data_IF_712844531849
#
_entry.id   IF_712844531849
#
_cell.length_a   1.000
_cell.length_b   1.000
_cell.length_c   1.000
_cell.angle_alpha   90.00
_cell.angle_beta   90.00
_cell.angle_gamma   90.00
#
_symmetry.space_group_name_H-M   'P 1'
#
loop_
_entity.id
_entity.type
_entity.pdbx_description
1 polymer ?
#
# COMPACT_ATOMS: atom_id res chain seq x y z
N UNK A 1 3.76 -16.11 -20.21
CA UNK A 1 3.86 -17.13 -21.39
C UNK A 1 4.42 -18.04 -20.60
N UNK A 2 5.98 -17.68 -20.19
CA UNK A 2 7.28 -17.89 -19.87
C UNK A 2 6.85 -18.66 -18.37
N UNK A 3 6.23 -18.03 -17.23
CA UNK A 3 6.16 -18.74 -15.68
C UNK A 3 5.42 -19.71 -16.31
N UNK A 4 4.42 -19.75 -16.85
CA UNK A 4 3.23 -20.85 -17.23
C UNK A 4 4.03 -21.98 -17.55
N UNK A 5 4.64 -21.60 -18.57
CA UNK A 5 5.78 -22.77 -19.43
C UNK A 5 6.34 -23.90 -19.08
N UNK A 6 7.08 -22.93 -17.74
CA UNK A 6 8.30 -23.74 -16.87
C UNK A 6 7.38 -24.19 -15.81
N UNK A 7 6.37 -24.14 -15.70
CA UNK A 7 5.47 -24.90 -14.32
C UNK A 7 5.65 -23.94 -13.15
N UNK A 8 5.90 -22.81 -13.16
CA UNK A 8 6.10 -21.94 -11.80
C UNK A 8 4.73 -21.69 -11.57
N UNK A 9 3.99 -21.01 -12.37
CA UNK A 9 2.47 -20.84 -12.25
C UNK A 9 1.56 -22.05 -12.85
N UNK A 10 0.67 -22.84 -11.94
CA UNK A 10 0.02 -23.77 -11.93
C UNK A 10 -1.46 -23.22 -11.92
N UNK A 11 -1.99 -22.75 -13.43
CA UNK A 11 -3.17 -22.30 -13.21
C UNK A 11 -4.32 -23.42 -13.06
N UNK A 12 -4.35 -24.68 -12.94
CA UNK A 12 -5.28 -25.38 -11.92
C UNK A 12 -5.88 -25.28 -10.87
N UNK A 13 -4.44 -25.16 -10.10
CA UNK A 13 -4.11 -24.68 -8.57
C UNK A 13 -2.69 -23.84 -7.92
N UNK A 14 -3.52 -22.65 -8.03
CA UNK A 14 -2.72 -21.60 -7.81
C UNK A 14 -1.80 -22.11 -6.56
N UNK A 15 -2.50 -22.98 -5.60
CA UNK A 15 -1.66 -22.70 -4.19
C UNK A 15 -0.14 -24.14 -4.67
N UNK A 16 -0.21 -24.47 -5.92
CA UNK A 16 1.06 -25.73 -5.95
C UNK A 16 2.02 -24.87 -6.50
N UNK A 17 1.51 -23.24 -6.88
CA UNK A 17 2.38 -22.42 -7.75
C UNK A 17 4.05 -22.27 -7.00
N UNK A 18 5.02 -21.96 -7.52
CA UNK A 18 6.35 -22.53 -6.93
C UNK A 18 6.85 -20.64 -7.09
N UNK A 19 6.10 -19.67 -7.69
CA UNK A 19 6.71 -18.41 -7.43
C UNK A 19 7.39 -18.06 -6.28
N UNK A 20 7.04 -18.34 -5.13
CA UNK A 20 8.16 -17.54 -3.86
C UNK A 20 9.69 -18.55 -3.99
N UNK A 21 9.55 -19.50 -4.35
CA UNK A 21 10.35 -20.71 -4.61
C UNK A 21 11.88 -20.28 -5.80
N UNK A 22 11.17 -19.62 -6.71
CA UNK A 22 12.11 -19.28 -7.87
C UNK A 22 12.47 -18.17 -7.52
N UNK A 23 11.72 -17.14 -6.64
CA UNK A 23 12.34 -15.82 -5.85
C UNK A 23 13.69 -16.22 -4.69
N UNK A 24 13.51 -17.03 -3.94
CA UNK A 24 14.00 -17.30 -3.07
C UNK A 24 15.38 -17.95 -3.51
N UNK A 25 15.45 -18.80 -4.63
CA UNK A 25 16.88 -19.27 -5.35
C UNK A 25 17.12 -18.58 -6.22
N UNK A 26 16.80 -17.21 -7.05
CA UNK A 26 17.12 -16.46 -7.28
C UNK A 26 18.31 -15.28 -6.92
N UNK A 27 17.95 -14.97 -5.23
CA UNK A 27 18.94 -14.48 -3.88
C UNK A 27 19.45 -15.16 -3.71
N UNK A 28 19.59 -16.86 -3.63
CA UNK A 28 21.02 -17.76 -3.67
C UNK A 28 20.86 -18.70 -4.47
N UNK A 29 21.30 -17.98 -5.99
CA UNK A 29 21.62 -18.75 -6.88
C UNK A 29 23.15 -19.99 -6.52
N UNK A 30 22.77 -21.41 -6.87
CA UNK A 30 24.08 -21.95 -6.79
C UNK A 30 25.03 -21.90 -7.44
N UNK A 31 26.37 -21.39 -7.03
CA UNK A 31 27.34 -21.14 -7.49
C UNK A 31 27.54 -19.52 -7.84
N UNK A 32 26.60 -18.74 -7.43
CA UNK A 32 27.07 -17.41 -7.03
C UNK A 32 26.78 -16.35 -5.95
N UNK A 33 27.55 -15.92 -5.86
CA UNK A 33 27.96 -15.03 -4.70
C UNK A 33 27.13 -14.48 -4.14
N UNK A 34 26.45 -15.27 -2.81
CA UNK A 34 25.54 -14.15 -1.73
C UNK A 34 25.38 -12.45 -1.54
N UNK A 35 24.08 -12.02 -1.52
CA UNK A 35 24.42 -10.92 -1.02
C UNK A 35 25.41 -10.59 0.34
N UNK A 36 26.00 -9.36 0.37
CA UNK A 36 27.07 -9.19 1.28
C UNK A 36 26.79 -8.57 2.42
N UNK A 37 26.94 -8.93 3.67
CA UNK A 37 26.98 -8.39 4.91
C UNK A 37 26.33 -6.89 4.49
N UNK A 38 27.53 -5.87 4.24
CA UNK A 38 27.04 -4.82 3.84
C UNK A 38 25.90 -4.38 3.63
N UNK A 39 25.11 -4.92 2.57
CA UNK A 39 24.04 -4.64 1.76
C UNK A 39 22.51 -4.99 2.61
N UNK A 40 22.91 -6.25 3.51
CA UNK A 40 22.00 -6.29 4.85
C UNK A 40 21.89 -4.86 5.79
N UNK A 41 23.33 -4.44 6.06
CA UNK A 41 23.58 -3.03 7.40
C UNK A 41 23.41 -1.44 6.72
N UNK A 42 22.86 -1.51 5.10
CA UNK A 42 22.80 -0.47 4.69
C UNK A 42 21.10 -0.17 5.10
N UNK A 43 20.97 0.47 6.34
CA UNK A 43 19.90 0.76 6.96
C UNK A 43 19.12 1.74 6.23
N UNK A 44 19.71 3.03 5.96
CA UNK A 44 19.45 3.98 5.05
C UNK A 44 18.77 3.65 3.97
N UNK A 45 19.54 2.81 3.29
CA UNK A 45 18.93 2.58 1.79
C UNK A 45 17.71 1.37 1.96
N UNK A 46 17.55 0.74 2.87
CA UNK A 46 16.81 -0.43 3.15
C UNK A 46 15.18 0.39 3.42
N UNK A 47 15.31 1.72 4.73
CA UNK A 47 14.36 2.64 4.79
C UNK A 47 13.96 3.57 3.87
N UNK A 48 14.65 3.85 2.73
CA UNK A 48 14.02 4.56 1.61
C UNK A 48 13.45 3.61 0.68
N UNK A 49 14.11 3.08 0.09
CA UNK A 49 13.15 1.96 -0.45
C UNK A 49 11.70 1.35 -0.05
N UNK A 50 11.56 0.72 1.64
CA UNK A 50 10.77 0.65 2.01
C UNK A 50 9.71 1.97 2.15
N UNK A 51 10.05 2.96 2.61
CA UNK A 51 9.24 4.34 2.51
C UNK A 51 8.50 4.32 1.12
N UNK A 52 9.87 4.87 0.49
CA UNK A 52 9.10 5.08 -1.28
C UNK A 52 8.71 3.49 -1.70
N UNK A 53 9.27 2.48 -1.95
CA UNK A 53 8.98 1.59 -2.94
C UNK A 53 8.04 0.88 -2.18
N UNK A 54 7.82 0.08 -1.33
CA UNK A 54 6.82 -0.72 -0.64
C UNK A 54 5.79 -0.13 -0.03
N UNK A 55 5.73 1.24 0.67
CA UNK A 55 4.46 1.76 1.24
C UNK A 55 4.21 2.83 0.72
N UNK A 56 5.23 3.63 -0.34
CA UNK A 56 4.59 4.55 -1.11
C UNK A 56 4.22 4.49 -2.42
N UNK A 57 4.71 3.64 -3.63
CA UNK A 57 4.34 3.22 -4.35
C UNK A 57 3.47 2.57 -3.85
N UNK A 58 3.45 1.38 -3.31
CA UNK A 58 1.91 0.26 -3.32
C UNK A 58 0.89 1.12 -2.90
N UNK A 59 1.07 2.16 -2.34
CA UNK A 59 -0.22 2.98 -1.47
C UNK A 59 -0.72 3.68 -2.82
N UNK A 60 0.64 4.29 -3.99
CA UNK A 60 -0.17 4.87 -4.64
C UNK A 60 -0.51 4.30 -6.07
N UNK A 61 -0.30 2.83 -6.40
CA UNK A 61 -0.75 1.80 -7.42
C UNK A 61 -2.20 1.48 -6.84
N UNK A 62 -2.34 1.53 -5.20
CA UNK A 62 -3.93 1.00 -4.22
C UNK A 62 -4.84 1.95 -4.35
N UNK A 63 -4.13 3.13 -4.66
CA UNK A 63 -5.08 4.55 -4.67
C UNK A 63 -5.26 4.51 -6.41
N UNK A 64 -4.47 4.32 -7.81
CA UNK A 64 -5.05 4.21 -8.59
C UNK A 64 -5.98 3.15 -8.86
N UNK A 65 -5.44 2.21 -8.21
CA UNK A 65 -6.77 0.43 -8.78
C UNK A 65 -7.84 1.06 -7.92
N UNK A 66 -8.17 1.82 -6.74
CA UNK A 66 -8.97 2.22 -6.95
C UNK A 66 -10.57 3.03 -7.51
N UNK A 67 -9.53 4.42 -7.99
CA UNK A 67 -10.13 5.72 -8.44
C UNK A 67 -10.05 4.57 -10.13
N UNK A 68 -9.29 3.70 -10.77
CA UNK A 68 -9.41 3.36 -12.25
C UNK A 68 -10.56 2.06 -12.10
N UNK A 69 -10.84 1.32 -11.29
CA UNK A 69 -10.87 0.09 -11.35
C UNK A 69 -11.85 -0.23 -10.54
N UNK A 70 -12.46 -0.09 -8.93
CA UNK A 70 -13.03 -0.40 -7.93
C UNK A 70 -14.14 0.90 -7.93
N UNK A 71 -13.71 2.32 -7.73
CA UNK A 71 -14.71 3.28 -7.69
C UNK A 71 -15.85 2.87 -9.45
N UNK A 72 -15.60 2.52 -10.50
CA UNK A 72 -16.66 2.90 -11.52
C UNK A 72 -17.59 1.98 -11.44
N UNK A 73 -16.64 0.28 -10.88
CA UNK A 73 -17.72 -1.02 -10.77
C UNK A 73 -18.61 -0.46 -9.66
N UNK A 74 -18.29 -0.26 -8.25
CA UNK A 74 -19.23 0.14 -7.05
C UNK A 74 -20.06 1.29 -7.51
N UNK A 75 -19.91 2.37 -8.33
CA UNK A 75 -21.39 2.56 -8.88
C UNK A 75 -21.86 2.03 -9.28
N UNK A 76 -22.06 1.35 -10.36
CA UNK A 76 -23.07 0.40 -10.71
C UNK A 76 -23.23 -0.90 -10.16
N UNK A 77 -22.88 -1.20 -8.97
CA UNK A 77 -23.13 -1.95 -8.18
C UNK A 77 -24.19 -1.36 -7.09
N UNK A 78 -23.69 0.12 -7.10
CA UNK A 78 -24.66 0.52 -5.86
C UNK A 78 -26.15 1.35 -6.64
N UNK A 79 -25.84 1.14 -8.12
CA UNK A 79 -26.95 1.11 -8.82
C UNK A 79 -27.94 0.13 -9.36
N UNK A 80 -27.57 -0.95 -8.65
CA UNK A 80 -28.31 -2.46 -8.88
C UNK A 80 -27.86 -3.25 -9.86
N UNK A 81 -26.96 -2.64 -10.77
CA UNK A 81 -26.72 -3.71 -11.85
C UNK A 81 -26.19 -4.88 -11.71
N UNK A 82 -26.63 -6.05 -12.46
CA UNK A 82 -26.14 -7.11 -12.30
C UNK A 82 -24.53 -7.36 -12.91
N UNK A 83 -23.98 -7.90 -12.07
CA UNK A 83 -22.38 -7.74 -12.14
C UNK A 83 -21.98 -8.60 -13.48
N UNK A 84 -22.97 -9.21 -13.94
CA UNK A 84 -22.62 -9.80 -15.52
C UNK A 84 -22.82 -8.72 -16.99
N UNK A 85 -23.40 -7.30 -16.39
CA UNK A 85 -23.89 -6.62 -17.11
C UNK A 85 -22.81 -5.04 -17.00
N UNK A 86 -22.11 -5.13 -16.19
CA UNK A 86 -20.93 -4.43 -15.74
C UNK A 86 -20.08 -3.79 -16.69
N UNK A 87 -19.44 -3.41 -17.64
CA UNK A 87 -18.01 -3.53 -18.09
C UNK A 87 -17.16 -4.07 -18.03
N UNK A 88 -15.91 -4.62 -18.23
CA UNK A 88 -14.72 -5.45 -17.83
C UNK A 88 -14.01 -4.25 -17.10
N UNK A 89 -13.36 -4.35 -16.35
CA UNK A 89 -12.04 -3.22 -15.81
C UNK A 89 -11.22 -2.53 -16.56
N UNK A 90 -11.38 -3.24 -17.59
CA UNK A 90 -9.97 -2.70 -18.55
C UNK A 90 -10.68 -2.10 -19.66
N UNK A 91 -12.08 -2.34 -20.31
CA UNK A 91 -12.95 -1.20 -20.74
C UNK A 91 -12.72 0.34 -19.88
N UNK A 92 -12.91 0.28 -18.84
CA UNK A 92 -13.09 1.47 -18.42
C UNK A 92 -11.34 1.99 -18.66
N UNK A 93 -10.45 1.52 -18.37
CA UNK A 93 -9.21 2.05 -18.59
C UNK A 93 -8.89 2.34 -20.15
N UNK A 94 -9.39 1.61 -20.93
CA UNK A 94 -9.21 2.26 -22.02
C UNK A 94 -10.29 2.86 -23.12
N UNK A 95 -11.55 3.28 -22.43
CA UNK A 95 -12.49 3.71 -23.01
C UNK A 95 -12.84 4.92 -21.67
N UNK A 96 -12.12 6.14 -22.29
CA UNK A 96 -12.56 7.28 -21.48
C UNK A 96 -13.46 8.12 -21.40
N UNK A 97 -14.29 7.96 -22.75
CA UNK A 97 -15.59 8.14 -22.38
C UNK A 97 -16.66 7.48 -21.22
N UNK A 98 -16.39 6.24 -21.06
CA UNK A 98 -17.32 5.61 -20.49
C UNK A 98 -16.63 6.09 -18.76
N UNK A 99 -15.34 6.50 -18.64
CA UNK A 99 -15.24 7.13 -17.25
C UNK A 99 -15.61 8.00 -16.98
N UNK A 100 -15.93 8.81 -18.00
CA UNK A 100 -16.15 10.28 -17.78
C UNK A 100 -18.05 10.50 -17.83
N UNK A 101 -18.32 9.59 -18.22
CA UNK A 101 -19.75 9.76 -18.29
C UNK A 101 -19.90 9.59 -16.36
N UNK A 102 -19.16 8.39 -15.89
CA UNK A 102 -19.57 8.46 -14.43
C UNK A 102 -19.31 9.74 -13.95
N UNK A 103 -17.98 10.19 -14.44
CA UNK A 103 -17.25 11.44 -13.20
C UNK A 103 -17.04 12.72 -14.31
N UNK A 104 -17.31 13.08 -14.76
CA UNK A 104 -17.24 14.06 -15.82
C UNK A 104 -16.07 14.74 -15.50
N UNK A 105 -15.19 15.23 -14.36
CA UNK A 105 -13.65 15.55 -14.43
C UNK A 105 -12.97 14.54 -15.23
N UNK A 106 -13.18 13.43 -15.34
CA UNK A 106 -12.03 12.77 -16.11
C UNK A 106 -12.39 13.84 -17.88
N UNK A 107 -13.40 13.71 -18.13
CA UNK A 107 -13.34 14.40 -19.53
C UNK A 107 -12.38 15.56 -19.64
N UNK A 108 -11.86 15.91 -18.46
CA UNK A 108 -10.52 17.20 -18.56
C UNK A 108 -8.94 16.77 -18.17
N UNK A 109 -8.93 15.30 -18.60
CA UNK A 109 -7.90 14.20 -17.82
C UNK A 109 -7.28 14.97 -17.06
N UNK A 110 -5.64 15.11 -16.85
CA UNK A 110 -4.25 15.20 -16.45
C UNK A 110 -4.30 16.87 -16.69
N UNK A 111 -4.80 17.89 -17.03
CA UNK A 111 -4.47 19.03 -17.21
C UNK A 111 -4.32 20.22 -15.98
N UNK A 112 -6.17 19.42 -14.57
CA UNK A 112 -6.21 20.14 -13.74
C UNK A 112 -4.83 19.86 -12.54
N UNK A 113 -4.19 18.57 -13.24
CA UNK A 113 -3.59 17.92 -11.95
C UNK A 113 -1.97 19.00 -12.16
N UNK A 114 -1.64 19.06 -13.50
CA UNK A 114 -0.83 20.09 -13.79
C UNK A 114 -0.82 21.63 -13.45
N UNK A 115 -1.53 22.02 -13.21
CA UNK A 115 -2.03 23.51 -13.43
C UNK A 115 -2.38 23.49 -12.19
N UNK A 116 -2.16 22.85 -11.16
CA UNK A 116 -2.44 22.54 -9.84
C UNK A 116 -3.95 23.31 -9.28
N UNK A 117 -5.16 22.76 -10.29
CA UNK A 117 -6.52 23.37 -9.86
C UNK A 117 -6.99 22.30 -9.45
N UNK A 118 -7.03 21.34 -8.32
CA UNK A 118 -7.04 20.28 -7.65
C UNK A 118 -8.72 20.00 -7.40
N UNK A 119 -9.29 21.01 -6.90
CA UNK A 119 -10.33 21.14 -6.54
C UNK A 119 -11.51 19.97 -7.64
N UNK A 120 -11.40 20.03 -9.02
CA UNK A 120 -11.58 19.35 -10.15
C UNK A 120 -12.07 18.09 -10.01
N UNK A 121 -10.82 17.19 -8.86
CA UNK A 121 -10.89 15.58 -8.35
C UNK A 121 -11.92 15.26 -7.40
N UNK A 122 -12.25 16.85 -6.59
CA UNK A 122 -13.50 16.29 -5.50
C UNK A 122 -14.28 15.36 -5.79
N UNK A 123 -14.84 14.75 -7.05
CA UNK A 123 -16.00 13.83 -7.34
C UNK A 123 -15.72 12.44 -7.16
N UNK A 124 -14.13 12.12 -7.38
CA UNK A 124 -14.25 10.98 -6.64
C UNK A 124 -13.00 10.51 -5.88
N UNK A 125 -12.39 11.80 -5.35
CA UNK A 125 -11.42 12.07 -3.95
C UNK A 125 -12.61 12.77 -3.24
N UNK A 126 -12.53 12.38 -2.20
CA UNK A 126 -13.66 13.37 -1.62
C UNK A 126 -13.28 12.76 0.05
N UNK A 127 -13.54 13.54 0.84
CA UNK A 127 -13.31 13.90 2.62
C UNK A 127 -14.86 13.96 3.18
N UNK A 128 -15.54 12.58 2.71
CA UNK A 128 -16.94 13.07 3.39
C UNK A 128 -17.21 13.12 5.23
N UNK A 129 -16.34 11.55 5.45
CA UNK A 129 -16.26 10.54 6.70
C UNK A 129 -17.47 10.38 7.23
N UNK A 130 -17.81 9.12 7.62
CA UNK A 130 -18.46 8.39 8.13
C UNK A 130 -18.37 7.01 7.42
N UNK A 131 -19.76 6.75 7.66
CA UNK A 131 -20.66 5.26 6.54
C UNK A 131 -21.45 5.85 5.39
N UNK A 132 -21.36 5.20 4.77
CA UNK A 132 -22.43 4.82 3.69
C UNK A 132 -23.21 4.45 4.31
N UNK A 133 -24.75 5.46 4.02
CA UNK A 133 -26.05 4.74 4.59
C UNK A 133 -26.37 3.66 3.90
N UNK A 134 -25.94 2.99 2.97
CA UNK A 134 -26.39 1.86 2.07
C UNK A 134 -26.04 0.88 2.47
N UNK A 135 -24.53 1.24 2.08
CA UNK A 135 -23.59 -0.06 2.53
C UNK A 135 -22.84 -0.45 3.88
N UNK A 136 -23.32 0.50 4.50
CA UNK A 136 -22.55 0.63 6.10
C UNK A 136 -21.03 0.43 6.22
N UNK A 137 -20.33 0.47 5.21
CA UNK A 137 -19.35 0.93 4.92
C UNK A 137 -18.60 1.94 4.94
N UNK A 138 -17.29 2.14 4.52
CA UNK A 138 -16.34 3.64 4.33
C UNK A 138 -16.59 3.62 3.18
N UNK A 139 -16.70 4.84 2.76
CA UNK A 139 -16.71 5.44 1.08
C UNK A 139 -15.28 5.50 0.90
N UNK A 140 -15.28 4.28 -0.62
CA UNK A 140 -14.48 4.38 -1.36
C UNK A 140 -13.23 5.55 -2.02
N UNK A 141 -14.40 6.55 -2.11
CA UNK A 141 -14.09 7.97 -2.06
C UNK A 141 -12.70 8.83 -1.50
N UNK A 142 -13.43 7.99 -0.52
CA UNK A 142 -12.70 8.63 0.83
C UNK A 142 -11.35 7.47 1.04
N UNK A 143 -11.60 6.57 1.12
CA UNK A 143 -9.85 5.28 1.33
C UNK A 143 -9.33 5.37 0.27
N UNK A 144 -9.97 6.26 -1.40
CA UNK A 144 -8.83 6.22 -2.32
C UNK A 144 -7.61 7.66 -2.07
N UNK A 145 -8.52 8.61 -1.26
CA UNK A 145 -7.78 10.08 -1.41
C UNK A 145 -7.39 9.38 0.27
N UNK A 146 -7.54 8.92 0.86
CA UNK A 146 -6.50 8.31 1.98
C UNK A 146 -5.16 7.42 1.83
N UNK A 147 -5.46 6.67 0.60
CA UNK A 147 -4.41 6.05 0.22
C UNK A 147 -3.27 7.12 -0.88
N UNK A 148 -3.89 7.97 -1.55
CA UNK A 148 -3.13 8.93 -2.04
C UNK A 148 -2.12 9.88 -1.51
N UNK A 149 -2.85 9.89 0.19
CA UNK A 149 -2.49 11.12 0.73
C UNK A 149 -1.27 10.50 2.09
N UNK A 150 -1.62 9.23 1.92
CA UNK A 150 -0.27 8.48 2.73
C UNK A 150 0.82 7.99 1.81
N UNK A 151 0.18 7.80 0.17
CA UNK A 151 1.41 7.54 -0.77
C UNK A 151 1.97 8.83 -0.41
N UNK A 152 1.44 10.29 -0.69
CA UNK A 152 2.91 11.32 -0.61
C UNK A 152 3.31 11.42 0.31
N UNK A 153 2.54 11.13 1.67
CA UNK A 153 3.42 11.03 2.82
C UNK A 153 5.52 10.01 2.87
N UNK A 154 4.67 9.05 2.18
CA UNK A 154 5.41 7.63 2.20
C UNK A 154 6.76 7.93 1.32
N UNK A 155 6.76 8.83 0.36
CA UNK A 155 7.19 9.03 -1.00
C UNK A 155 8.22 10.31 -0.18
N UNK A 156 7.28 11.26 0.21
CA UNK A 156 8.38 12.57 0.62
C UNK A 156 9.62 11.57 2.22
N UNK A 157 9.03 10.93 2.71
CA UNK A 157 9.24 10.91 3.90
C UNK A 157 10.70 9.82 3.36
N UNK A 158 10.65 8.70 2.85
CA UNK A 158 11.87 7.95 2.31
C UNK A 158 12.91 8.64 0.91
N UNK A 159 12.53 10.17 1.29
CA UNK A 159 13.84 10.79 0.23
C UNK A 159 14.77 11.42 1.72
N UNK A 160 14.50 11.28 3.15
CA UNK A 160 14.98 11.78 3.95
C UNK A 160 16.20 11.33 4.47
N UNK A 161 16.64 9.86 4.26
CA UNK A 161 18.04 9.43 4.70
C UNK A 161 18.72 9.54 3.49
N UNK A 162 20.04 9.47 4.14
CA UNK A 162 21.30 9.94 2.96
C UNK A 162 21.68 8.48 2.62
N UNK A 163 21.96 8.31 1.25
CA UNK A 163 21.81 7.29 0.03
C UNK A 163 23.61 8.00 -0.55
N UNK A 164 23.78 7.27 -1.70
CA UNK A 164 25.26 7.60 -2.83
C UNK A 164 25.09 8.88 -3.06
N UNK A 165 23.83 9.59 -3.33
CA UNK A 165 23.80 10.70 -3.89
C UNK A 165 24.38 12.18 -2.84
N UNK A 166 24.95 11.69 -1.48
CA UNK A 166 25.35 12.77 -0.55
C UNK A 166 24.10 13.49 0.20
N UNK A 167 22.89 13.41 -0.50
CA UNK A 167 21.91 14.14 0.40
C UNK A 167 21.30 13.70 1.20
N UNK A 168 20.40 14.28 2.19
CA UNK A 168 19.80 13.42 3.12
C UNK A 168 20.19 13.28 4.46
N UNK A 169 19.77 12.93 5.66
CA UNK A 169 20.57 12.52 6.82
C UNK A 169 20.84 11.37 7.00
N UNK A 170 22.09 11.16 7.78
CA UNK A 170 22.50 9.98 8.76
C UNK A 170 21.83 9.71 9.62
N UNK A 171 21.24 8.37 9.76
CA UNK A 171 20.71 7.91 11.19
C UNK A 171 20.95 8.27 12.33
N UNK A 172 22.27 7.32 12.00
CA UNK A 172 23.55 7.91 12.87
C UNK A 172 23.51 9.15 13.74
N UNK A 173 23.85 9.38 12.66
CA UNK A 173 24.00 11.39 13.23
C UNK A 173 23.17 12.24 13.95
N UNK A 174 21.69 11.61 13.62
CA UNK A 174 20.69 11.90 14.00
C UNK A 174 20.46 11.82 15.10
N UNK A 175 20.65 10.34 15.49
CA UNK A 175 20.27 9.62 16.71
C UNK A 175 21.44 10.06 18.25
N UNK A 176 22.49 9.91 17.23
CA UNK A 176 23.59 10.55 18.27
C UNK A 176 23.17 12.18 19.14
N UNK A 177 23.21 12.75 18.09
CA UNK A 177 22.62 14.47 18.54
C UNK A 177 21.11 14.19 19.19
N UNK A 178 20.65 13.49 19.39
CA UNK A 178 20.00 13.75 20.51
C UNK A 178 19.89 13.21 21.97
N UNK A 179 20.54 14.05 22.67
CA UNK A 179 21.01 14.17 24.16
C UNK A 179 20.11 15.73 24.94
N UNK A 180 19.63 14.68 26.31
CA UNK A 180 18.94 15.66 26.96
C UNK A 180 19.82 15.98 28.03
N UNK A 181 19.42 17.23 28.90
CA UNK A 181 20.89 17.57 30.14
C UNK A 181 19.99 16.20 31.27
N UNK A 182 19.14 15.41 31.36
CA UNK A 182 19.00 14.47 31.79
C UNK A 182 19.30 12.51 31.80
N UNK A 183 19.36 12.96 30.07
CA UNK A 183 19.76 10.90 29.85
C UNK A 183 21.28 10.99 29.60
N UNK A 184 22.05 11.39 30.00
CA UNK A 184 23.50 11.35 29.92
C UNK A 184 24.24 11.32 28.64
N UNK A 185 25.03 9.86 28.32
CA UNK A 185 24.81 9.89 27.03
C UNK A 185 24.03 9.92 25.53
N UNK A 186 22.48 9.85 25.76
CA UNK A 186 21.90 9.64 25.23
C UNK A 186 21.89 8.54 24.05
N UNK A 187 21.85 8.46 23.10
CA UNK A 187 21.48 7.03 21.74
C UNK A 187 22.97 6.68 21.54
N UNK A 188 23.69 6.99 22.33
CA UNK A 188 24.85 6.68 21.70
C UNK A 188 25.47 5.44 21.61
N UNK A 189 25.77 4.65 20.56
CA UNK A 189 25.67 3.42 19.65
C UNK A 189 24.40 2.45 19.61
N UNK A 190 23.57 3.35 19.86
CA UNK A 190 21.99 2.70 19.30
C UNK A 190 21.56 2.35 18.48
N UNK A 191 22.51 2.99 17.29
CA UNK A 191 22.46 2.60 15.93
C UNK A 191 23.03 1.25 15.72
N UNK A 192 24.09 0.96 16.11
CA UNK A 192 24.72 -0.47 16.17
C UNK A 192 24.07 -1.29 16.72
N UNK A 193 23.23 -1.64 17.55
CA UNK A 193 22.38 -2.60 17.95
C UNK A 193 21.46 -3.29 17.25
N UNK A 194 20.23 -2.43 16.60
CA UNK A 194 19.62 -2.74 15.72
C UNK A 194 20.55 -3.39 14.22
N UNK A 195 21.56 -2.65 14.06
CA UNK A 195 21.93 -2.87 12.53
C UNK A 195 23.19 -4.08 12.42
N UNK A 196 23.46 -4.78 14.10
CA UNK A 196 24.28 -5.46 13.80
C UNK A 196 23.41 -7.10 14.52
N UNK A 197 22.72 -6.84 15.64
CA UNK A 197 21.68 -7.31 15.98
C UNK A 197 20.13 -8.03 15.54
N UNK A 198 20.21 -8.80 14.67
CA UNK A 198 18.74 -9.42 14.24
C UNK A 198 18.03 -9.94 15.01
N UNK A 199 18.18 -10.31 16.18
CA UNK A 199 17.32 -10.48 17.39
C UNK A 199 17.12 -9.32 17.83
N UNK A 200 17.19 -8.24 18.15
CA UNK A 200 17.50 -6.29 18.36
C UNK A 200 16.33 -5.99 17.38
N UNK A 201 16.50 -6.51 16.13
CA UNK A 201 15.13 -5.82 15.27
C UNK A 201 13.80 -6.44 14.98
N UNK A 202 14.13 -7.97 15.11
CA UNK A 202 12.92 -8.95 15.26
C UNK A 202 12.17 -8.06 16.91
N UNK A 203 12.96 -8.34 17.87
CA UNK A 203 12.23 -7.29 18.92
C UNK A 203 11.33 -6.14 18.69
N UNK A 204 12.25 -5.81 18.49
CA UNK A 204 11.08 -3.98 17.84
C UNK A 204 10.30 -3.91 17.08
N UNK A 205 10.22 -5.05 15.56
CA UNK A 205 9.58 -5.06 14.86
C UNK A 205 7.96 -5.96 15.49
N UNK A 206 8.52 -6.78 16.46
CA UNK A 206 7.19 -7.69 16.80
C UNK A 206 6.45 -6.45 17.79
N UNK A 207 7.35 -5.60 19.01
CA UNK A 207 6.92 -4.76 19.51
C UNK A 207 5.97 -3.66 18.94
N UNK A 208 6.49 -2.92 17.93
CA UNK A 208 5.51 -2.07 16.77
C UNK A 208 4.90 -3.08 16.06
N UNK A 209 4.37 -3.87 16.01
CA UNK A 209 3.27 -4.97 15.44
C UNK A 209 2.35 -5.74 16.12
N UNK A 210 3.03 -5.64 17.20
CA UNK A 210 2.27 -6.09 18.69
C UNK A 210 0.83 -5.22 18.40
N UNK A 211 0.50 -3.86 18.42
CA UNK A 211 -0.55 -3.33 18.69
C UNK A 211 -1.09 -3.54 17.17
N UNK A 212 -1.43 -4.97 16.70
CA UNK A 212 -2.10 -5.10 15.77
C UNK A 212 -3.84 -5.04 15.98
N UNK A 213 -3.85 -4.99 17.27
CA UNK A 213 -5.48 -4.86 18.25
C UNK A 213 -5.59 -3.96 18.19
N UNK A 214 -4.94 -2.45 17.62
CA UNK A 214 -5.64 -1.09 17.30
C UNK A 214 -6.36 -1.91 15.74
N UNK A 215 -5.92 -2.26 15.17
CA UNK A 215 -6.76 -2.58 13.94
C UNK A 215 -7.85 -3.14 14.13
N UNK A 216 -8.15 -4.63 14.79
CA UNK A 216 -9.20 -4.91 15.73
C UNK A 216 -9.85 -4.05 16.05
N UNK A 217 -9.55 -2.80 16.85
CA UNK A 217 -10.52 -1.90 16.89
C UNK A 217 -10.91 -0.92 16.64
N UNK A 218 -10.16 -0.53 15.25
CA UNK A 218 -10.60 0.09 14.27
C UNK A 218 -11.81 -0.32 12.94
N UNK A 219 -11.60 -1.75 13.16
CA UNK A 219 -12.57 -2.29 12.10
C UNK A 219 -14.05 -2.87 12.59
N UNK A 220 -13.64 -2.79 14.38
CA UNK A 220 -15.09 -3.61 14.63
C UNK A 220 -16.05 -2.51 14.68
N UNK A 221 -17.03 -3.11 14.21
CA UNK A 221 -18.02 -2.45 13.87
C UNK A 221 -19.07 -1.80 15.50
N UNK A 222 -19.56 -0.49 14.80
CA UNK A 222 -19.66 0.49 16.77
C UNK A 222 -21.94 -0.36 16.79
N UNK A 223 -22.05 -1.15 15.71
CA UNK A 223 -23.13 -1.23 15.82
C UNK A 223 -23.61 -2.52 16.67
N UNK A 224 -22.62 -3.15 17.30
CA UNK A 224 -22.69 -4.15 18.57
C UNK A 224 -22.82 -5.62 17.80
N UNK A 225 -22.79 -6.04 16.65
CA UNK A 225 -22.59 -7.37 15.64
C UNK A 225 -21.34 -8.00 15.45
N UNK A 226 -20.72 -8.97 15.49
CA UNK A 226 -19.63 -9.49 14.87
C UNK A 226 -19.27 -9.53 13.77
N UNK A 227 -19.53 -8.05 12.99
CA UNK A 227 -19.05 -7.96 11.72
C UNK A 227 -18.16 -6.76 11.51
N UNK A 228 -17.33 -6.74 10.80
CA UNK A 228 -16.13 -6.33 10.60
C UNK A 228 -16.76 -4.81 9.92
N UNK A 229 -16.28 -3.57 9.61
CA UNK A 229 -16.22 -2.16 8.62
C UNK A 229 -15.32 -2.88 7.92
N UNK A 230 -16.02 -2.86 6.67
CA UNK A 230 -15.10 -3.81 5.04
C UNK A 230 -16.00 -2.75 3.95
N UNK A 231 -15.17 -2.07 3.24
CA UNK A 231 -15.57 -1.81 1.69
C UNK A 231 -15.64 -3.01 0.73
N UNK A 232 -16.54 -3.48 -0.04
CA UNK A 232 -16.60 -4.13 -0.66
C UNK A 232 -15.89 -3.74 -1.98
N UNK A 233 -14.83 -4.24 -1.87
CA UNK A 233 -13.81 -4.10 -3.45
C UNK A 233 -14.28 -5.52 -4.42
N UNK A 234 -14.79 -5.27 -5.49
CA UNK A 234 -14.91 -6.64 -6.73
C UNK A 234 -15.52 -7.29 -6.31
N UNK A 235 -16.62 -7.32 -7.97
CA UNK A 235 -17.37 -8.62 -8.07
C UNK A 235 -17.32 -9.87 -8.08
N UNK A 236 -15.45 -10.41 -7.95
CA UNK A 236 -15.41 -11.62 -7.67
C UNK A 236 -15.42 -12.16 -6.10
N UNK A 237 -16.38 -11.32 -5.23
CA UNK A 237 -17.05 -11.67 -3.90
C UNK A 237 -18.09 -11.97 -3.92
N UNK A 238 -19.07 -12.06 -5.36
CA UNK A 238 -20.19 -12.48 -5.53
C UNK A 238 -20.48 -14.14 -5.40
N UNK A 239 -19.10 -14.75 -5.42
CA UNK A 239 -19.56 -16.31 -5.41
C UNK A 239 -18.23 -17.14 -4.36
N UNK A 240 -17.79 -16.35 -3.26
CA UNK A 240 -17.22 -17.25 -2.20
C UNK A 240 -17.26 -16.02 -1.06
N UNK A 241 -17.59 -16.90 0.29
CA UNK A 241 -18.18 -15.87 0.98
C UNK A 241 -16.98 -14.61 1.76
N UNK A 242 -17.29 -13.80 2.28
CA UNK A 242 -16.63 -12.83 2.96
C UNK A 242 -15.25 -12.79 3.13
N UNK A 243 -14.41 -12.76 2.01
CA UNK A 243 -12.72 -12.39 2.42
C UNK A 243 -12.33 -11.28 3.20
N UNK A 244 -12.34 -11.68 4.66
CA UNK A 244 -11.70 -10.58 5.49
C UNK A 244 -10.35 -10.35 5.28
N UNK A 245 -9.95 -9.13 4.79
CA UNK A 245 -8.62 -8.76 5.13
C UNK A 245 -7.86 -9.40 6.13
#
# INVERSE_FOLDING_TARGET
MEMKESGVINEQNLAESKVALVYGQMNEPPGAPAAKLAWFQDVESILNHHLVGLLGLGSRSWAGHQVHVSLPINQFLNAGVDPKEIPFPHEFILNHDLLAQLYPSFAKGATPFFTLNWSKYAKFLTFRGGLDPVTVGLWLTDIAHHHLAIAILFLIAGYMYKTNWGIGHSLKDISEAHKGPFTGQGHKGLYEIPTISWHAQLSLNLSMLGPSVIFGYLLKSPFGGEGWIVSVDCTCMVGRGLVVL
#
